data_IF_397590728139
#
_entry.id   IF_397590728139
#
_cell.length_a   1.000
_cell.length_b   1.000
_cell.length_c   1.000
_cell.angle_alpha   90.00
_cell.angle_beta   90.00
_cell.angle_gamma   90.00
#
_symmetry.space_group_name_H-M   'P 1'
#
loop_
_entity.id
_entity.type
_entity.pdbx_description
1 polymer ?
#
# COMPACT_ATOMS: atom_id res chain seq x y z
N UNK A 1 -12.85 -57.93 -7.37
CA UNK A 1 -12.44 -57.30 -7.89
C UNK A 1 -11.32 -56.20 -7.22
N UNK A 2 -10.15 -55.71 -6.52
CA UNK A 2 -9.52 -54.69 -6.35
C UNK A 2 -9.67 -54.15 -7.55
N UNK A 3 -9.58 -52.06 -7.68
CA UNK A 3 -8.64 -51.71 -8.06
C UNK A 3 -8.75 -50.13 -7.79
N UNK A 4 -7.24 -50.11 -7.00
CA UNK A 4 -6.43 -48.96 -6.38
C UNK A 4 -6.90 -48.18 -6.91
N UNK A 5 -7.03 -46.62 -6.61
CA UNK A 5 -6.31 -45.66 -6.20
C UNK A 5 -6.08 -44.68 -6.79
N UNK A 6 -6.35 -43.57 -6.81
CA UNK A 6 -5.15 -42.58 -6.32
C UNK A 6 -6.14 -40.95 -6.97
N UNK A 7 -6.09 -40.28 -5.84
CA UNK A 7 -5.25 -38.60 -5.92
C UNK A 7 -6.50 -37.88 -6.55
N UNK A 8 -7.68 -37.40 -5.60
CA UNK A 8 -7.70 -35.54 -6.27
C UNK A 8 -8.22 -35.33 -5.07
N UNK A 9 -7.21 -35.03 -3.58
CA UNK A 9 -7.40 -34.48 -2.57
C UNK A 9 -7.18 -32.84 -2.99
N UNK A 10 -8.49 -32.12 -3.17
CA UNK A 10 -8.20 -30.73 -3.83
C UNK A 10 -8.17 -30.72 -1.85
N UNK A 11 -6.35 -30.39 -2.36
CA UNK A 11 -5.79 -29.02 -1.26
C UNK A 11 -6.58 -27.94 -1.72
N UNK A 12 -8.06 -27.24 -0.67
CA UNK A 12 -7.78 -26.12 -1.30
C UNK A 12 -7.05 -25.23 -0.96
N UNK A 13 -6.79 -24.46 -1.88
CA UNK A 13 -5.37 -22.88 -2.42
C UNK A 13 -5.84 -22.20 -1.49
N UNK A 14 -5.01 -22.38 0.24
CA UNK A 14 -5.11 -21.61 0.65
C UNK A 14 -4.23 -20.40 0.22
N UNK A 15 -5.25 -19.75 0.14
CA UNK A 15 -4.92 -18.21 -0.58
C UNK A 15 -3.01 -17.58 0.78
N UNK A 16 -1.78 -18.38 0.46
CA UNK A 16 -0.99 -17.91 1.30
C UNK A 16 -0.80 -16.51 1.17
N UNK A 17 -2.06 -15.64 2.19
CA UNK A 17 -1.79 -14.90 2.58
C UNK A 17 -0.69 -13.62 3.03
N UNK A 18 -0.43 -12.67 2.59
CA UNK A 18 0.88 -11.70 2.51
C UNK A 18 0.35 -10.73 3.82
N UNK A 19 0.44 -11.37 4.94
CA UNK A 19 0.21 -10.88 6.08
C UNK A 19 0.95 -9.20 5.97
N UNK A 20 -0.04 -8.20 5.41
CA UNK A 20 0.50 -6.66 5.12
C UNK A 20 -0.05 -6.36 6.59
N UNK A 21 0.55 -5.50 7.47
CA UNK A 21 0.51 -4.43 8.36
C UNK A 21 0.83 -3.25 8.27
N UNK A 22 0.03 -2.56 7.93
CA UNK A 22 0.13 -1.17 7.99
C UNK A 22 0.35 -0.34 9.04
N UNK A 23 1.35 0.80 9.16
CA UNK A 23 1.59 1.51 10.65
C UNK A 23 1.66 2.98 9.71
N UNK A 24 0.99 3.39 10.62
CA UNK A 24 1.14 5.38 10.87
C UNK A 24 1.74 5.86 11.69
N UNK A 25 2.81 6.90 11.35
CA UNK A 25 3.64 7.66 12.29
C UNK A 25 3.98 9.54 11.67
N UNK A 26 3.45 10.29 12.39
CA UNK A 26 3.52 12.03 11.87
C UNK A 26 2.89 11.52 10.33
N UNK A 27 1.40 11.14 10.56
CA UNK A 27 1.44 11.10 8.69
C UNK A 27 2.08 10.30 7.87
N UNK A 28 2.65 10.27 8.23
CA UNK A 28 3.78 8.71 6.97
C UNK A 28 3.12 7.60 7.43
N UNK A 29 3.05 7.03 6.40
CA UNK A 29 2.20 5.28 6.35
C UNK A 29 3.38 4.32 5.97
N UNK A 30 3.59 3.57 6.87
CA UNK A 30 4.86 2.42 6.45
C UNK A 30 3.45 0.65 6.47
N UNK A 31 4.20 0.31 5.58
CA UNK A 31 3.94 -1.33 5.51
C UNK A 31 5.13 -2.20 5.53
N UNK A 32 4.40 -3.05 6.72
CA UNK A 32 5.10 -4.50 7.23
C UNK A 32 5.06 -5.86 6.21
N UNK A 33 6.49 -6.25 5.69
CA UNK A 33 5.96 -8.17 5.17
C UNK A 33 6.67 -8.59 6.11
N UNK A 34 6.55 -9.99 6.07
CA UNK A 34 7.72 -10.80 6.45
C UNK A 34 8.44 -11.45 5.23
N UNK A 35 10.01 -10.92 5.46
CA UNK A 35 10.90 -11.75 4.21
C UNK A 35 11.42 -13.36 5.30
N UNK A 36 10.67 -13.90 4.18
CA UNK A 36 10.74 -15.89 4.78
C UNK A 36 12.42 -16.07 4.54
N UNK A 37 13.32 -15.48 3.96
CA UNK A 37 14.18 -15.43 3.42
C UNK A 37 15.27 -15.17 4.47
N UNK A 38 15.71 -14.09 4.70
CA UNK A 38 16.08 -13.33 5.71
C UNK A 38 15.66 -13.19 7.35
N UNK A 39 14.50 -14.02 7.49
CA UNK A 39 13.48 -14.52 8.39
C UNK A 39 13.32 -13.07 9.73
N UNK A 40 13.26 -12.30 9.02
CA UNK A 40 13.06 -10.51 9.66
C UNK A 40 11.57 -10.14 8.83
N UNK A 41 10.89 -9.14 9.68
CA UNK A 41 10.10 -8.39 9.62
C UNK A 41 10.91 -6.96 8.34
N UNK A 42 10.63 -6.76 7.00
CA UNK A 42 10.71 -5.90 6.60
C UNK A 42 9.53 -4.71 6.42
N UNK A 43 10.14 -3.39 5.96
CA UNK A 43 8.81 -2.02 5.55
C UNK A 43 9.35 -0.90 4.92
N UNK A 44 8.91 -0.88 4.74
CA UNK A 44 8.66 1.08 3.67
C UNK A 44 7.27 2.01 3.79
N UNK A 45 7.88 2.67 3.81
CA UNK A 45 7.47 4.20 3.79
C UNK A 45 6.90 4.15 2.37
N UNK A 46 5.69 4.36 2.50
CA UNK A 46 4.71 4.25 0.90
C UNK A 46 4.42 5.65 0.64
N UNK A 47 4.48 6.48 1.14
CA UNK A 47 3.49 8.25 0.75
C UNK A 47 5.08 9.17 0.85
N UNK A 48 5.80 9.07 0.50
CA UNK A 48 7.37 9.67 -0.15
C UNK A 48 7.27 8.82 -1.08
N UNK A 49 8.25 9.81 -2.61
CA UNK A 49 9.65 8.96 -3.40
C UNK A 49 10.75 8.57 -2.72
N UNK A 50 11.08 9.24 -1.68
CA UNK A 50 12.66 8.71 -1.38
C UNK A 50 12.11 7.50 -0.56
N UNK A 51 13.06 6.58 -0.72
CA UNK A 51 13.41 4.87 0.03
C UNK A 51 13.78 5.11 1.72
N UNK A 52 12.74 5.31 2.07
CA UNK A 52 12.89 5.29 3.83
C UNK A 52 12.52 3.46 3.84
N UNK A 53 13.41 2.69 4.51
CA UNK A 53 13.02 1.23 4.67
C UNK A 53 13.36 1.39 6.49
N UNK A 54 12.56 -0.22 6.83
CA UNK A 54 13.02 -0.25 8.43
C UNK A 54 12.48 -1.93 8.44
N UNK A 55 13.49 -2.49 9.47
CA UNK A 55 13.16 -3.51 9.74
C UNK A 55 13.83 -4.28 11.00
N UNK A 56 12.90 -5.30 11.62
CA UNK A 56 12.85 -6.40 13.15
C UNK A 56 12.97 -7.55 13.12
N UNK A 57 13.40 -8.08 13.77
CA UNK A 57 13.25 -9.43 14.42
C UNK A 57 11.72 -9.83 14.67
N UNK A 58 11.34 -8.61 15.68
CA UNK A 58 10.06 -8.72 16.23
C UNK A 58 8.82 -7.66 15.87
N UNK A 59 8.37 -7.98 15.84
CA UNK A 59 6.66 -6.75 15.74
C UNK A 59 7.46 -5.39 16.62
N UNK A 60 7.35 -5.63 17.79
CA UNK A 60 7.78 -4.38 18.64
C UNK A 60 8.80 -3.62 17.72
N UNK A 61 10.06 -4.34 17.55
CA UNK A 61 11.06 -4.00 16.61
C UNK A 61 10.82 -3.17 15.73
N UNK A 62 9.91 -4.11 14.43
CA UNK A 62 9.90 -3.32 13.54
C UNK A 62 8.99 -2.06 13.43
N UNK A 63 8.48 -1.94 14.29
CA UNK A 63 7.65 -0.49 14.58
C UNK A 63 7.88 0.47 15.34
N UNK A 64 8.90 0.26 16.07
CA UNK A 64 9.84 1.25 16.41
C UNK A 64 10.92 1.77 16.14
N UNK A 65 11.82 0.70 14.60
CA UNK A 65 12.38 1.09 13.83
C UNK A 65 11.81 1.92 12.64
N UNK A 66 10.31 1.49 12.59
CA UNK A 66 9.75 2.34 11.52
C UNK A 66 9.23 3.75 12.14
N UNK A 67 9.24 4.03 13.80
CA UNK A 67 9.34 5.18 14.14
C UNK A 67 10.52 5.99 13.91
N UNK A 68 11.86 5.54 14.17
CA UNK A 68 13.37 6.36 14.29
C UNK A 68 13.11 6.40 12.75
N UNK A 69 13.12 5.33 11.84
CA UNK A 69 13.27 5.65 10.53
C UNK A 69 12.47 7.11 9.99
N UNK A 70 11.04 7.38 10.70
CA UNK A 70 10.70 8.56 10.29
C UNK A 70 10.96 9.70 10.86
N UNK A 71 11.76 9.65 12.02
CA UNK A 71 12.44 10.69 12.62
C UNK A 71 13.50 11.48 11.95
N UNK A 72 14.12 10.38 11.78
CA UNK A 72 15.95 10.49 10.74
C UNK A 72 15.60 11.14 9.44
N UNK A 73 14.26 10.60 8.61
CA UNK A 73 14.38 11.20 7.95
C UNK A 73 13.69 12.64 7.72
N UNK A 74 12.93 13.07 8.82
CA UNK A 74 12.81 14.03 9.01
C UNK A 74 13.62 15.24 9.46
N UNK A 75 14.03 14.49 10.18
CA UNK A 75 15.36 15.18 11.01
C UNK A 75 17.12 15.74 9.29
N UNK A 76 17.07 14.70 8.50
CA UNK A 76 17.89 14.72 7.59
C UNK A 76 17.12 15.88 6.59
N UNK A 77 15.91 15.70 6.33
CA UNK A 77 15.34 17.01 5.51
C UNK A 77 15.72 18.34 6.76
N UNK A 78 15.54 18.35 7.53
CA UNK A 78 15.90 19.42 8.50
C UNK A 78 17.35 19.95 7.75
N UNK A 79 18.59 19.08 8.57
CA UNK A 79 19.52 19.59 8.55
C UNK A 79 19.93 20.08 7.02
N UNK A 80 19.48 19.46 5.68
CA UNK A 80 20.31 19.91 4.09
C UNK A 80 18.99 21.19 4.24
N UNK A 81 18.27 21.99 4.99
CA UNK A 81 17.65 22.89 4.77
C UNK A 81 16.43 22.47 3.49
N UNK A 82 16.17 20.95 3.12
CA UNK A 82 14.50 20.40 2.65
C UNK A 82 13.66 20.73 3.27
N UNK A 83 12.77 21.03 2.42
CA UNK A 83 11.19 20.25 3.30
C UNK A 83 10.82 18.90 2.89
N UNK A 84 10.48 18.43 4.34
CA UNK A 84 9.96 16.50 3.44
C UNK A 84 9.17 16.51 3.20
N UNK A 85 9.17 15.38 2.06
CA UNK A 85 7.98 15.49 1.18
C UNK A 85 6.51 15.44 2.41
N UNK A 86 5.85 15.91 1.40
CA UNK A 86 4.45 16.00 2.32
C UNK A 86 3.70 14.29 1.61
N UNK A 87 3.24 13.90 2.76
CA UNK A 87 2.32 12.45 2.65
C UNK A 87 1.27 12.90 1.91
N UNK A 88 0.59 12.57 0.86
CA UNK A 88 -0.62 12.74 0.18
C UNK A 88 -1.00 13.64 -0.09
N UNK A 89 0.07 14.54 -1.17
CA UNK A 89 -0.69 16.21 -1.52
C UNK A 89 -1.30 16.03 -2.25
N UNK A 90 -2.32 14.86 -2.50
CA UNK A 90 -3.57 15.40 -3.12
C UNK A 90 -3.60 15.50 -4.45
N UNK A 91 -2.33 15.28 -5.53
CA UNK A 91 -2.40 15.42 -6.95
C UNK A 91 -2.23 13.92 -7.05
N UNK A 92 -3.16 13.69 -7.79
CA UNK A 92 -3.22 12.46 -8.65
C UNK A 92 -2.87 11.84 -9.86
N UNK A 93 -1.41 12.13 -10.69
CA UNK A 93 -1.32 12.16 -11.79
C UNK A 93 -2.00 10.84 -12.49
N UNK A 94 -3.18 10.75 -13.41
CA UNK A 94 -3.84 9.50 -13.72
C UNK A 94 -2.98 9.54 -15.33
N UNK A 95 -2.66 8.07 -16.18
CA UNK A 95 -2.60 8.06 -17.37
C UNK A 95 -3.61 7.01 -17.68
N UNK A 96 -4.17 6.62 -18.47
CA UNK A 96 -4.84 5.43 -18.98
C UNK A 96 -5.11 5.47 -20.67
N UNK A 97 -5.82 4.45 -20.92
CA UNK A 97 -6.28 4.56 -22.45
C UNK A 97 -6.99 5.17 -22.84
N UNK A 98 -6.98 5.48 -24.35
CA UNK A 98 -8.05 6.26 -24.89
C UNK A 98 -9.36 5.61 -24.87
N UNK A 99 -9.82 4.31 -24.49
CA UNK A 99 -10.62 3.82 -24.70
C UNK A 99 -10.88 4.09 -23.28
N UNK A 100 -10.56 3.43 -22.19
CA UNK A 100 -10.38 4.02 -20.73
C UNK A 100 -10.78 5.26 -19.99
N UNK A 101 -10.44 6.22 -21.09
CA UNK A 101 -10.95 7.81 -20.70
C UNK A 101 -12.01 7.93 -20.88
N UNK A 102 -12.15 7.39 -22.37
CA UNK A 102 -13.98 7.88 -22.76
C UNK A 102 -14.61 6.77 -21.68
N UNK A 103 -14.64 5.80 -21.50
CA UNK A 103 -15.66 4.99 -20.19
C UNK A 103 -15.88 5.67 -19.06
N UNK A 104 -14.69 6.51 -18.48
CA UNK A 104 -14.57 7.21 -16.94
C UNK A 104 -15.69 8.65 -17.77
N UNK A 105 -15.25 9.40 -18.72
CA UNK A 105 -16.19 10.44 -19.16
C UNK A 105 -17.16 10.04 -19.18
N UNK A 106 -17.53 9.47 -19.83
CA UNK A 106 -19.24 9.16 -20.40
C UNK A 106 -20.14 8.78 -18.68
N UNK A 107 -18.87 8.23 -17.75
CA UNK A 107 -19.49 7.61 -16.24
C UNK A 107 -19.97 8.76 -15.56
N UNK A 108 -18.91 9.94 -15.62
CA UNK A 108 -18.96 10.87 -15.05
C UNK A 108 -19.34 12.28 -15.33
N UNK A 109 -20.12 12.00 -16.71
CA UNK A 109 -21.21 12.89 -17.31
C UNK A 109 -22.36 12.12 -16.74
N UNK A 110 -22.51 11.22 -16.92
CA UNK A 110 -24.17 10.55 -16.32
C UNK A 110 -24.51 10.63 -14.94
N UNK A 111 -23.44 11.52 -14.11
CA UNK A 111 -23.04 11.09 -12.93
C UNK A 111 -23.64 12.96 -12.30
N UNK A 112 -23.05 13.87 -13.83
CA UNK A 112 -23.47 15.17 -13.62
C UNK A 112 -22.22 15.67 -12.74
N UNK A 113 -20.65 14.95 -13.25
CA UNK A 113 -19.84 15.20 -11.94
C UNK A 113 -18.77 15.69 -13.30
N UNK A 114 -17.57 16.00 -12.83
CA UNK A 114 -16.32 16.32 -13.41
C UNK A 114 -15.48 15.06 -13.31
N UNK A 115 -14.47 14.67 -14.19
CA UNK A 115 -14.06 13.19 -13.70
C UNK A 115 -13.00 12.98 -12.48
N UNK A 116 -12.49 14.13 -12.11
CA UNK A 116 -11.99 14.41 -11.05
C UNK A 116 -12.85 13.95 -9.68
N UNK A 117 -14.29 15.26 -9.65
CA UNK A 117 -14.93 14.65 -8.15
C UNK A 117 -16.02 12.98 -8.67
N UNK A 118 -16.06 12.42 -9.93
CA UNK A 118 -16.53 10.92 -9.88
C UNK A 118 -15.24 9.90 -9.91
N UNK A 119 -13.84 10.46 -9.86
CA UNK A 119 -13.02 9.48 -10.02
C UNK A 119 -12.93 9.95 -8.11
N UNK A 120 -12.53 10.90 -7.47
CA UNK A 120 -12.91 10.99 -5.65
C UNK A 120 -13.57 9.79 -5.44
N UNK A 121 -15.01 10.10 -5.60
CA UNK A 121 -16.45 9.55 -5.28
C UNK A 121 -15.65 7.92 -5.44
N UNK A 122 -15.34 7.08 -6.51
CA UNK A 122 -15.20 5.67 -6.93
C UNK A 122 -13.60 5.68 -5.90
N UNK A 123 -12.90 6.11 -5.86
CA UNK A 123 -11.65 5.73 -5.25
C UNK A 123 -11.73 5.80 -3.80
N UNK A 124 -12.26 6.66 -3.60
CA UNK A 124 -12.60 6.80 -2.03
C UNK A 124 -13.44 5.41 -1.39
N UNK A 125 -14.86 4.95 -2.16
CA UNK A 125 -15.30 4.02 -2.09
C UNK A 125 -15.07 2.66 -2.08
N UNK A 126 -13.75 2.61 -2.99
CA UNK A 126 -12.58 1.48 -3.11
C UNK A 126 -11.63 1.43 -2.05
N UNK A 127 -11.40 2.25 -1.87
CA UNK A 127 -10.31 2.39 -0.54
C UNK A 127 -10.82 1.91 0.69
N UNK A 128 -12.26 2.64 1.35
CA UNK A 128 -12.84 2.53 2.44
C UNK A 128 -13.14 0.62 2.23
N UNK A 129 -13.47 0.25 1.20
CA UNK A 129 -13.75 -1.40 1.36
C UNK A 129 -12.77 -1.65 1.19
N UNK A 130 -11.09 -1.23 1.06
CA UNK A 130 -10.25 -2.28 0.97
C UNK A 130 -9.15 -2.48 2.13
N UNK A 131 -9.58 -1.39 2.90
CA UNK A 131 -9.23 -0.49 4.52
C UNK A 131 -9.79 -1.80 5.82
N UNK A 132 -11.12 -1.90 5.23
CA UNK A 132 -11.95 -2.76 6.36
C UNK A 132 -12.47 -4.33 6.16
#
# INVERSE_FOLDING_TARGET
>A
MLFNDLSSSIVPFQRRGKMQTMLTYKGYTGNIEIDLESGILFGRVLDIKDVVTFQGQTVEEACQEFYNSIDDYLEFCEEIGQSPEKPFSGKFHFRTTPETHRKITIAATKEGKSINRWMEDILTKAANQTMN
#
